data_IF_493790544912
#
_entry.id   IF_493790544912
#
_cell.length_a   1.000
_cell.length_b   1.000
_cell.length_c   1.000
_cell.angle_alpha   90.00
_cell.angle_beta   90.00
_cell.angle_gamma   90.00
#
_symmetry.space_group_name_H-M   'P 1'
#
loop_
_entity.id
_entity.type
_entity.pdbx_description
1 polymer ?
#
# COMPACT_ATOMS: atom_id res chain seq x y z
N UNK A 1 -11.92 -1.22 -41.33
CA UNK A 1 -10.49 -0.50 -40.96
C UNK A 1 -11.32 0.87 -40.36
N UNK A 2 -11.26 1.31 -38.96
CA UNK A 2 -11.61 2.75 -38.47
C UNK A 2 -10.37 2.59 -37.65
N UNK A 3 -9.22 3.67 -37.74
CA UNK A 3 -8.57 4.04 -36.91
C UNK A 3 -9.08 4.67 -35.80
N UNK A 4 -8.82 4.30 -34.48
CA UNK A 4 -9.23 5.31 -33.49
C UNK A 4 -7.53 6.36 -33.12
N UNK A 5 -7.53 7.34 -33.83
CA UNK A 5 -6.53 8.44 -33.94
C UNK A 5 -6.50 8.66 -32.69
N UNK A 6 -6.18 7.95 -31.48
CA UNK A 6 -5.71 8.60 -29.99
C UNK A 6 -5.74 7.56 -29.53
N UNK A 7 -3.83 7.37 -29.41
CA UNK A 7 -3.03 6.46 -28.81
C UNK A 7 -2.59 7.54 -28.06
N UNK A 8 -3.35 7.75 -26.76
CA UNK A 8 -2.29 8.44 -25.71
C UNK A 8 -1.26 7.18 -25.09
N UNK A 9 -0.03 7.93 -25.47
CA UNK A 9 1.15 7.14 -24.95
C UNK A 9 1.46 7.00 -23.68
N UNK A 10 0.66 5.66 -23.20
CA UNK A 10 0.58 5.70 -21.99
C UNK A 10 1.84 4.97 -21.15
N UNK A 11 2.74 5.74 -20.84
CA UNK A 11 4.12 5.59 -20.45
C UNK A 11 3.88 5.04 -19.08
N UNK A 12 4.21 3.48 -19.18
CA UNK A 12 4.70 2.75 -18.03
C UNK A 12 5.55 2.79 -17.47
N UNK A 13 6.24 3.26 -16.35
CA UNK A 13 7.18 3.95 -15.74
C UNK A 13 8.06 2.61 -15.22
N UNK A 14 7.50 2.01 -14.77
CA UNK A 14 7.88 0.75 -14.11
C UNK A 14 8.00 -0.55 -14.97
N UNK A 15 7.78 -0.52 -16.33
CA UNK A 15 7.02 -1.53 -17.21
C UNK A 15 7.91 -3.37 -16.87
N UNK A 16 9.21 -2.69 -16.82
CA UNK A 16 9.96 -3.91 -16.78
C UNK A 16 9.87 -4.54 -15.24
N UNK A 17 9.90 -4.16 -13.99
CA UNK A 17 9.58 -4.50 -13.33
C UNK A 17 8.35 -4.89 -12.85
N UNK A 18 7.36 -4.67 -13.21
CA UNK A 18 6.25 -4.84 -13.26
C UNK A 18 6.07 -6.29 -14.27
N UNK A 19 6.44 -6.68 -15.19
CA UNK A 19 6.38 -7.66 -16.05
C UNK A 19 7.48 -8.96 -15.85
N UNK A 20 8.41 -8.45 -15.21
CA UNK A 20 9.27 -9.49 -14.38
C UNK A 20 8.64 -9.78 -13.20
N UNK A 21 7.55 -9.96 -12.36
CA UNK A 21 6.72 -10.21 -11.05
C UNK A 21 5.87 -11.55 -11.64
N UNK A 22 6.36 -12.83 -10.71
CA UNK A 22 5.43 -14.08 -10.81
C UNK A 22 4.20 -13.86 -9.45
N UNK A 23 3.33 -13.40 -10.77
CA UNK A 23 1.75 -13.23 -10.32
C UNK A 23 1.04 -14.58 -9.83
N UNK A 24 2.12 -15.70 -10.33
CA UNK A 24 0.97 -17.12 -9.98
C UNK A 24 0.37 -17.28 -8.63
N UNK A 25 -0.68 -17.73 -8.37
CA UNK A 25 -1.32 -17.82 -7.42
C UNK A 25 -1.44 -16.71 -6.03
N UNK A 26 -1.19 -15.69 -6.43
CA UNK A 26 -1.41 -14.38 -6.00
C UNK A 26 -2.68 -13.88 -6.43
N UNK A 27 -3.69 -13.91 -5.24
CA UNK A 27 -5.54 -13.09 -5.48
C UNK A 27 -5.51 -12.02 -5.22
N UNK A 28 -4.71 -11.58 -4.58
CA UNK A 28 -4.46 -9.90 -4.13
C UNK A 28 -3.73 -9.02 -3.90
N UNK A 29 -3.81 -7.91 -4.20
CA UNK A 29 -2.41 -6.52 -4.33
C UNK A 29 -3.10 -5.80 -3.26
N UNK A 30 -2.12 -5.23 -3.06
CA UNK A 30 -1.66 -4.26 -1.94
C UNK A 30 -1.44 -2.91 -1.90
N UNK A 31 -1.20 -1.87 -2.17
CA UNK A 31 -0.83 -0.59 -2.80
C UNK A 31 -0.54 0.33 -1.39
N UNK A 32 0.65 0.58 -1.55
CA UNK A 32 1.11 1.55 -0.21
C UNK A 32 2.44 2.75 -0.83
N UNK A 33 1.74 3.88 -0.10
CA UNK A 33 2.60 4.75 -0.28
C UNK A 33 4.13 4.58 -0.18
N UNK A 34 4.44 4.64 1.31
CA UNK A 34 5.89 4.31 1.80
C UNK A 34 5.79 2.82 2.60
N UNK A 35 7.30 2.36 2.69
CA UNK A 35 7.76 1.01 3.27
C UNK A 35 7.35 0.85 4.59
N UNK A 36 6.16 0.37 4.97
CA UNK A 36 6.23 -0.15 6.33
C UNK A 36 4.98 0.73 6.54
N UNK A 37 4.20 1.11 5.81
CA UNK A 37 2.52 1.10 5.74
C UNK A 37 1.97 -0.59 5.56
N UNK A 38 2.13 -1.41 5.13
CA UNK A 38 1.96 -2.22 4.58
C UNK A 38 2.11 -3.46 6.43
N UNK A 39 2.91 -3.01 6.59
CA UNK A 39 3.03 -4.00 7.92
C UNK A 39 2.49 -2.65 9.25
N UNK A 40 2.27 -1.51 9.17
CA UNK A 40 1.80 -1.14 10.25
C UNK A 40 0.15 -1.15 9.74
N UNK A 41 -0.40 -1.18 8.85
CA UNK A 41 -1.64 -0.95 8.41
C UNK A 41 -2.38 -2.72 8.19
N UNK A 42 -1.55 -3.59 7.64
CA UNK A 42 -1.51 -4.97 7.09
C UNK A 42 -1.50 -6.16 7.60
N UNK A 43 -0.36 -6.07 8.56
CA UNK A 43 0.50 -6.96 8.96
C UNK A 43 0.55 -7.85 9.35
N UNK A 44 -1.08 -8.14 10.39
CA UNK A 44 -1.79 -9.11 10.50
C UNK A 44 -2.42 -10.38 9.30
N UNK A 45 -2.52 -9.29 8.12
CA UNK A 45 -3.26 -10.03 6.75
C UNK A 45 -1.71 -10.58 6.32
N UNK A 46 -0.91 -9.51 6.07
CA UNK A 46 0.03 -10.20 5.33
C UNK A 46 0.87 -11.32 5.66
N UNK A 47 0.53 -11.73 7.43
CA UNK A 47 0.85 -13.04 7.85
C UNK A 47 -0.11 -14.30 7.45
N UNK A 48 -1.38 -14.15 7.04
CA UNK A 48 -2.21 -14.95 6.83
C UNK A 48 -2.30 -15.45 5.20
N UNK A 49 -2.18 -14.08 4.60
CA UNK A 49 -2.19 -14.75 3.02
C UNK A 49 -1.01 -13.93 2.02
N UNK A 50 -0.78 -14.60 1.02
CA UNK A 50 -0.02 -14.09 0.07
C UNK A 50 -0.33 -12.83 -0.79
N UNK A 51 0.39 -11.64 -0.67
CA UNK A 51 0.13 -10.42 -1.58
C UNK A 51 1.04 -10.41 -2.58
N UNK A 52 0.77 -9.44 -3.59
CA UNK A 52 1.62 -8.46 -4.31
C UNK A 52 1.09 -7.31 -3.80
N UNK A 53 2.63 -6.86 -2.92
CA UNK A 53 2.59 -5.58 -1.93
C UNK A 53 3.49 -4.62 -3.09
N UNK A 54 2.48 -3.27 -3.57
CA UNK A 54 3.38 -2.58 -4.24
C UNK A 54 3.83 -0.87 -3.97
N UNK A 55 4.69 -0.52 -3.40
CA UNK A 55 5.42 0.31 -2.61
C UNK A 55 5.40 1.84 -3.71
N UNK A 56 4.73 2.35 -3.23
CA UNK A 56 4.87 3.73 -4.82
C UNK A 56 6.33 4.66 -4.14
N UNK A 57 6.88 4.49 -3.55
CA UNK A 57 8.06 5.23 -3.20
C UNK A 57 9.72 4.50 -2.49
N UNK A 58 10.32 5.70 -2.63
CA UNK A 58 12.00 5.10 -1.61
C UNK A 58 12.51 4.04 -2.11
N UNK A 59 12.16 3.14 -3.47
CA UNK A 59 12.87 2.35 -4.23
C UNK A 59 14.31 2.49 -4.40
N UNK A 60 14.91 3.40 -4.49
CA UNK A 60 16.19 3.50 -4.46
C UNK A 60 16.68 3.94 -2.96
N UNK A 61 15.97 3.91 -2.03
CA UNK A 61 16.34 4.39 -0.47
C UNK A 61 16.98 2.51 -0.28
N UNK A 62 18.11 2.19 -0.06
CA UNK A 62 18.94 1.07 0.30
C UNK A 62 18.58 0.43 1.49
N UNK A 63 18.69 1.65 2.46
CA UNK A 63 17.85 0.72 3.89
C UNK A 63 16.50 0.38 3.86
N UNK A 64 15.53 1.37 3.60
CA UNK A 64 14.04 1.28 3.59
C UNK A 64 13.87 -0.02 2.48
N UNK A 65 14.68 0.17 1.49
CA UNK A 65 14.34 -0.85 0.54
C UNK A 65 14.74 -2.74 0.94
N UNK A 66 15.63 -2.96 1.56
CA UNK A 66 16.16 -3.57 2.78
C UNK A 66 15.26 -4.20 3.66
N UNK A 67 14.37 -2.90 3.87
CA UNK A 67 13.93 -3.61 5.44
C UNK A 67 12.47 -3.99 4.75
N UNK A 68 11.80 -3.43 3.84
CA UNK A 68 10.54 -3.90 2.85
C UNK A 68 10.78 -4.97 2.42
N UNK A 69 11.46 -5.44 1.84
CA UNK A 69 12.23 -6.97 1.45
C UNK A 69 12.21 -8.42 2.44
N UNK A 70 12.67 -7.61 3.11
CA UNK A 70 12.94 -8.50 4.76
C UNK A 70 11.32 -8.94 4.99
N UNK A 71 10.33 -7.93 5.17
CA UNK A 71 8.87 -7.85 5.48
C UNK A 71 8.18 -9.17 4.18
N UNK A 72 8.46 -8.90 2.79
CA UNK A 72 8.03 -9.60 2.48
C UNK A 72 8.21 -11.15 2.21
N UNK A 73 9.66 -11.31 2.15
CA UNK A 73 10.14 -12.63 2.45
C UNK A 73 9.72 -13.15 3.39
N UNK A 74 9.66 -12.49 4.96
CA UNK A 74 9.03 -13.39 6.25
C UNK A 74 7.45 -13.44 6.40
N UNK A 75 6.86 -12.71 5.21
CA UNK A 75 5.62 -13.14 4.81
C UNK A 75 5.08 -13.96 3.67
N UNK A 76 6.20 -14.36 3.16
CA UNK A 76 5.78 -15.32 1.75
C UNK A 76 4.74 -14.22 0.63
N UNK A 77 4.79 -13.09 0.94
CA UNK A 77 4.34 -11.83 0.21
C UNK A 77 5.47 -11.07 -0.98
N UNK A 78 5.12 -11.42 -2.38
CA UNK A 78 5.82 -10.73 -3.66
C UNK A 78 5.83 -9.06 -3.77
N UNK A 79 6.81 -8.33 -3.13
CA UNK A 79 7.13 -6.85 -3.23
C UNK A 79 7.83 -6.60 -4.17
N UNK A 80 7.10 -5.28 -4.66
CA UNK A 80 7.49 -4.29 -5.88
C UNK A 80 7.84 -2.92 -5.10
N UNK A 81 8.79 -2.24 -5.28
CA UNK A 81 9.60 -0.94 -5.05
C UNK A 81 9.55 0.01 -6.20
N UNK A 82 8.95 1.07 -6.09
CA UNK A 82 8.63 2.34 -6.96
C UNK A 82 9.74 3.11 -6.59
N UNK A 83 10.11 4.06 -7.26
CA UNK A 83 10.67 5.28 -7.26
C UNK A 83 10.13 6.59 -7.21
N UNK A 84 9.70 6.38 -7.06
CA UNK A 84 8.36 8.16 -6.89
C UNK A 84 8.86 8.72 -5.90
N UNK A 85 8.60 10.05 -6.25
CA UNK A 85 9.56 10.99 -5.22
C UNK A 85 8.30 10.70 -4.11
N UNK A 86 9.66 10.43 -2.45
CA UNK A 86 8.58 10.50 -1.39
C UNK A 86 8.89 12.37 -0.62
N UNK A 87 10.30 12.80 -1.15
CA UNK A 87 10.38 14.11 -1.02
C UNK A 87 11.13 14.89 -2.17
N UNK A 88 10.96 16.12 -2.60
CA UNK A 88 11.53 17.33 -3.30
C UNK A 88 12.15 17.96 -2.75
N UNK A 89 13.30 18.42 -2.85
CA UNK A 89 13.94 19.57 -2.34
C UNK A 89 14.12 19.51 -0.45
N UNK A 90 13.92 18.66 -0.05
CA UNK A 90 13.80 17.73 1.47
C UNK A 90 12.05 18.21 2.06
N UNK A 91 11.13 18.64 0.92
CA UNK A 91 9.85 18.90 1.56
C UNK A 91 8.77 17.52 0.60
N UNK A 92 7.68 17.25 1.42
CA UNK A 92 6.86 16.04 0.90
C UNK A 92 6.13 16.41 -0.73
N UNK A 93 6.52 15.62 -1.36
CA UNK A 93 6.30 15.66 -2.84
C UNK A 93 4.70 15.56 -3.19
N UNK A 94 4.33 16.74 -3.88
CA UNK A 94 2.52 16.62 -4.31
C UNK A 94 2.27 15.66 -5.13
N UNK A 95 3.07 15.02 -5.60
CA UNK A 95 3.13 13.88 -7.12
C UNK A 95 2.31 14.85 -8.33
N UNK A 96 2.85 16.25 -8.46
CA UNK A 96 2.26 16.56 -9.63
C UNK A 96 2.54 16.30 -10.72
N UNK A 97 4.16 16.08 -10.92
CA UNK A 97 4.93 15.89 -11.99
C UNK A 97 4.57 14.48 -12.04
N UNK A 98 4.72 13.55 -11.29
CA UNK A 98 4.57 12.26 -11.19
C UNK A 98 2.86 11.39 -11.30
N UNK A 99 2.34 12.19 -11.32
CA UNK A 99 0.77 11.19 -10.66
C UNK A 99 0.32 10.83 -12.05
N UNK A 100 0.65 11.05 -13.25
CA UNK A 100 0.10 10.64 -14.53
C UNK A 100 0.92 9.21 -14.78
N UNK A 101 1.81 9.20 -14.34
CA UNK A 101 2.91 8.08 -14.47
C UNK A 101 2.50 6.92 -13.18
N UNK A 102 2.28 7.49 -12.06
CA UNK A 102 1.67 6.80 -10.84
C UNK A 102 0.32 6.04 -11.18
N UNK A 103 -0.56 6.63 -11.48
CA UNK A 103 -1.83 6.29 -12.24
C UNK A 103 -1.38 5.19 -13.60
N UNK A 104 -0.24 5.08 -14.28
CA UNK A 104 -0.15 4.65 -15.66
C UNK A 104 0.31 3.48 -15.18
N UNK A 105 1.13 3.70 -14.20
CA UNK A 105 1.60 1.89 -13.59
C UNK A 105 0.80 1.49 -12.17
N UNK A 106 -0.25 2.05 -11.84
CA UNK A 106 -1.22 1.46 -11.05
C UNK A 106 -2.22 0.57 -12.05
N UNK A 107 -2.90 1.09 -12.74
CA UNK A 107 -3.57 0.81 -14.09
C UNK A 107 -2.87 -0.47 -14.83
N UNK A 108 -1.55 -0.25 -14.93
CA UNK A 108 -1.15 -1.42 -15.61
C UNK A 108 -0.99 -2.66 -14.69
N UNK A 109 -0.71 -2.46 -13.48
CA UNK A 109 -0.37 -3.84 -12.46
C UNK A 109 -2.17 -4.16 -12.27
N UNK A 110 -3.13 -3.10 -12.19
CA UNK A 110 -4.70 -3.34 -11.79
C UNK A 110 -4.87 -4.55 -13.33
N UNK A 111 -4.35 -3.98 -14.61
CA UNK A 111 -5.19 -5.33 -15.73
C UNK A 111 -3.91 -6.49 -15.98
N UNK A 112 -3.09 -6.99 -14.94
CA UNK A 112 -2.11 -7.74 -15.13
C UNK A 112 -3.14 -8.90 -14.87
N UNK A 113 -3.90 -9.14 -13.97
CA UNK A 113 -5.37 -10.56 -13.70
C UNK A 113 -6.49 -9.47 -13.52
N UNK A 114 -7.47 -10.31 -13.22
CA UNK A 114 -8.68 -10.12 -12.17
C UNK A 114 -7.81 -10.45 -10.64
N UNK A 115 -7.99 -9.19 -9.80
CA UNK A 115 -7.46 -9.62 -8.75
C UNK A 115 -8.97 -9.91 -7.54
N UNK A 116 -8.99 -10.99 -6.84
CA UNK A 116 -10.23 -10.95 -6.05
C UNK A 116 -10.47 -9.90 -4.59
N UNK A 117 -8.74 -9.03 -4.37
CA UNK A 117 -9.09 -8.16 -3.29
C UNK A 117 -7.73 -6.97 -3.95
N UNK A 118 -8.08 -5.67 -3.76
CA UNK A 118 -7.38 -4.74 -4.09
C UNK A 118 -7.48 -3.98 -2.76
N UNK A 119 -6.12 -3.68 -2.09
CA UNK A 119 -6.24 -3.00 -0.82
C UNK A 119 -5.42 -1.75 -0.81
N UNK A 120 -5.70 -0.67 -0.32
CA UNK A 120 -4.77 0.78 -0.43
C UNK A 120 -5.26 1.40 1.05
N UNK A 121 -4.33 2.44 1.10
CA UNK A 121 -4.83 3.27 1.86
C UNK A 121 -5.80 3.64 2.10
N UNK A 122 -6.64 4.41 3.30
CA UNK A 122 -8.01 4.82 3.38
C UNK A 122 -8.59 6.51 2.84
N UNK A 123 -9.51 6.74 2.21
CA UNK A 123 -9.88 8.68 2.04
C UNK A 123 -9.18 9.29 2.81
N UNK A 124 -9.29 8.93 4.37
CA UNK A 124 -9.12 10.14 5.13
C UNK A 124 -7.21 10.21 4.97
N UNK A 125 -6.32 9.23 4.57
CA UNK A 125 -5.10 9.23 4.60
C UNK A 125 -4.38 8.88 5.71
N UNK A 126 -5.55 7.88 6.68
CA UNK A 126 -4.84 7.36 8.13
C UNK A 126 -4.50 8.20 9.18
N UNK A 127 -3.70 8.77 9.53
CA UNK A 127 -3.58 10.32 10.23
C UNK A 127 -3.06 11.39 9.53
N UNK A 128 -4.17 10.94 8.25
CA UNK A 128 -3.94 12.47 7.67
C UNK A 128 -2.88 13.13 6.60
N UNK A 129 -2.10 11.67 6.28
CA UNK A 129 -0.78 11.39 5.34
C UNK A 129 -1.08 12.22 3.95
N UNK A 130 -0.90 12.72 3.28
CA UNK A 130 -1.21 13.26 1.84
C UNK A 130 -0.94 12.33 0.68
N UNK A 131 0.23 11.43 1.17
CA UNK A 131 0.34 10.48 -0.33
C UNK A 131 -0.28 9.18 0.05
N UNK A 132 -0.60 9.27 1.56
CA UNK A 132 -1.80 7.84 1.64
C UNK A 132 -3.44 8.52 0.80
N UNK A 133 -3.89 9.22 1.03
CA UNK A 133 -4.73 10.52 -0.04
C UNK A 133 -4.89 10.12 -1.29
N UNK A 134 -3.34 10.33 -1.53
CA UNK A 134 -3.28 10.43 -3.14
C UNK A 134 -3.29 8.93 -4.19
N UNK A 135 -2.68 8.01 -3.07
CA UNK A 135 -2.34 6.87 -3.44
C UNK A 135 -3.97 6.10 -3.09
N UNK A 136 -4.93 6.40 -2.35
CA UNK A 136 -5.90 6.09 -1.69
C UNK A 136 -6.96 6.48 -3.13
N UNK A 137 -6.56 7.69 -3.72
CA UNK A 137 -7.36 8.37 -4.66
C UNK A 137 -7.27 7.50 -5.96
N UNK A 138 -5.71 7.21 -6.64
CA UNK A 138 -5.73 7.14 -7.59
C UNK A 138 -5.78 5.47 -7.62
N UNK A 139 -5.92 4.71 -6.56
CA UNK A 139 -6.06 3.15 -7.13
C UNK A 139 -7.48 3.01 -6.68
N UNK A 140 -8.59 3.80 -6.13
CA UNK A 140 -10.22 3.80 -5.85
C UNK A 140 -10.53 4.26 -6.89
N UNK A 141 -10.20 5.06 -7.88
CA UNK A 141 -10.65 5.73 -9.04
C UNK A 141 -10.02 5.21 -10.47
N UNK A 142 -9.48 4.13 -10.62
CA UNK A 142 -9.09 3.80 -11.52
C UNK A 142 -10.44 2.53 -12.02
N UNK A 143 -10.49 2.63 -13.15
CA UNK A 143 -11.50 1.89 -13.89
C UNK A 143 -11.49 0.24 -13.80
N UNK A 144 -10.41 -0.11 -13.54
CA UNK A 144 -10.24 -1.84 -13.04
C UNK A 144 -10.61 -1.99 -11.80
N UNK A 145 -10.98 -1.43 -11.09
CA UNK A 145 -11.05 -1.59 -9.56
C UNK A 145 -12.71 -1.60 -9.21
N UNK A 146 -13.38 -2.64 -8.72
CA UNK A 146 -14.57 -2.54 -8.55
C UNK A 146 -14.77 -2.53 -7.02
N UNK A 147 -16.09 -1.55 -6.79
CA UNK A 147 -16.38 -1.05 -5.41
C UNK A 147 -16.56 -2.44 -4.16
N UNK A 148 -16.72 -3.66 -4.74
CA UNK A 148 -16.78 -4.65 -4.07
C UNK A 148 -15.46 -5.57 -3.71
N UNK A 149 -14.27 -5.80 -4.29
CA UNK A 149 -13.15 -6.18 -4.02
C UNK A 149 -12.18 -5.24 -3.72
N UNK A 150 -12.53 -3.67 -3.71
CA UNK A 150 -11.53 -2.57 -2.96
C UNK A 150 -11.80 -2.68 -1.38
N UNK A 151 -10.80 -2.63 -0.57
CA UNK A 151 -10.58 -2.73 0.52
C UNK A 151 -9.81 -1.81 1.46
N UNK A 152 -10.08 -0.66 1.85
CA UNK A 152 -9.14 0.37 2.61
C UNK A 152 -8.55 -0.02 3.65
N UNK A 153 -7.29 0.20 4.23
CA UNK A 153 -6.82 0.09 5.29
C UNK A 153 -7.66 1.02 6.50
N UNK A 154 -7.65 0.70 7.71
CA UNK A 154 -8.91 0.90 8.97
C UNK A 154 -8.25 2.25 8.92
N UNK A 155 -9.40 3.16 10.05
CA UNK A 155 -9.45 4.34 10.50
C UNK A 155 -8.46 4.20 11.74
N UNK A 156 -7.27 5.61 11.63
CA UNK A 156 -6.90 6.56 12.46
C UNK A 156 -7.54 6.73 13.55
N UNK A 157 -7.40 6.45 14.90
CA UNK A 157 -7.33 7.18 16.30
C UNK A 157 -6.28 7.82 16.54
N UNK A 158 -6.56 9.09 17.03
CA UNK A 158 -5.67 9.55 18.23
C UNK A 158 -5.31 8.91 19.50
N UNK A 159 -4.42 8.13 19.53
CA UNK A 159 -4.01 7.84 21.48
C UNK A 159 -5.07 8.23 22.42
N UNK A 160 -5.61 9.60 22.73
CA UNK A 160 -6.34 9.99 23.71
C UNK A 160 -7.61 9.79 22.81
N UNK A 161 -8.22 9.33 21.78
CA UNK A 161 -9.83 9.76 21.53
C UNK A 161 -9.48 7.74 20.83
N UNK A 162 -9.15 6.99 21.25
CA UNK A 162 -9.38 5.23 20.92
C UNK A 162 -10.21 4.98 21.61
N UNK A 163 -11.54 4.43 20.23
CA UNK A 163 -12.75 3.91 20.81
C UNK A 163 -12.29 2.52 21.57
N UNK A 164 -13.57 2.84 23.19
CA UNK A 164 -12.93 1.67 24.00
C UNK A 164 -13.31 0.47 23.58
N UNK A 165 -14.17 -0.01 22.18
CA UNK A 165 -14.96 -1.45 21.76
C UNK A 165 -14.30 -1.01 19.73
N UNK A 166 -13.07 -0.65 20.20
CA UNK A 166 -12.10 -1.14 18.43
C UNK A 166 -12.15 -2.05 18.71
N UNK A 167 -12.23 -3.16 18.15
CA UNK A 167 -11.71 -4.63 17.32
C UNK A 167 -9.87 -4.67 17.29
N UNK A 168 -9.30 -5.15 18.26
CA UNK A 168 -8.07 -5.75 17.92
C UNK A 168 -7.61 -7.00 17.06
N UNK A 169 -6.73 -7.54 16.67
CA UNK A 169 -6.46 -8.75 16.46
C UNK A 169 -5.80 -9.37 17.49
N UNK A 170 -5.89 -10.68 17.16
CA UNK A 170 -5.40 -11.69 18.81
C UNK A 170 -4.60 -11.24 19.15
N UNK A 171 -3.87 -11.47 20.77
CA UNK A 171 -2.17 -11.56 21.07
C UNK A 171 -1.40 -12.46 20.13
N UNK A 172 -1.48 -13.36 19.69
CA UNK A 172 -0.75 -14.25 18.79
C UNK A 172 -0.69 -13.73 17.18
N UNK A 173 -1.33 -12.61 17.14
CA UNK A 173 -0.94 -12.37 15.55
C UNK A 173 -0.39 -10.36 15.73
N UNK A 174 -1.09 -10.13 17.29
CA UNK A 174 -0.01 -9.08 17.09
C UNK A 174 1.28 -9.16 17.44
N UNK A 175 1.86 -10.49 18.54
CA UNK A 175 3.09 -10.62 18.61
C UNK A 175 4.23 -11.02 17.41
N UNK A 176 3.52 -11.79 16.73
CA UNK A 176 4.00 -12.04 15.01
C UNK A 176 4.21 -10.27 14.71
N UNK A 177 3.17 -9.76 14.03
CA UNK A 177 3.13 -8.45 13.74
C UNK A 177 4.40 -7.77 14.18
N UNK A 178 4.11 -7.81 15.63
CA UNK A 178 5.32 -6.66 16.21
C UNK A 178 6.58 -7.29 15.53
N UNK A 179 7.08 -8.44 15.22
CA UNK A 179 8.15 -9.23 14.62
C UNK A 179 8.35 -8.22 13.38
N UNK A 180 7.62 -8.27 12.32
CA UNK A 180 7.33 -7.42 10.91
C UNK A 180 7.72 -5.81 11.71
N UNK A 181 7.50 -5.70 12.14
CA UNK A 181 7.41 -3.83 12.58
C UNK A 181 8.73 -3.33 13.41
N UNK A 182 9.86 -4.82 13.67
CA UNK A 182 10.72 -4.37 13.73
C UNK A 182 11.39 -4.77 13.22
N UNK A 183 11.69 -4.90 11.81
CA UNK A 183 12.06 -5.19 10.95
C UNK A 183 12.40 -3.98 10.08
N UNK A 184 11.60 -2.88 10.18
CA UNK A 184 11.91 -1.76 10.12
C UNK A 184 12.71 -0.83 10.87
N UNK A 185 14.00 -1.28 11.18
CA UNK A 185 14.69 -0.06 11.99
C UNK A 185 14.99 1.28 12.21
N UNK A 186 14.72 1.42 10.85
CA UNK A 186 14.83 3.02 10.36
C UNK A 186 13.50 3.57 10.47
N UNK A 187 12.69 3.12 10.99
CA UNK A 187 11.36 4.03 11.58
C UNK A 187 11.46 3.19 12.79
N UNK A 188 11.94 3.23 13.61
CA UNK A 188 11.37 2.91 15.38
C UNK A 188 10.80 3.76 15.63
N UNK A 189 11.28 5.32 15.27
CA UNK A 189 10.04 7.02 15.56
C UNK A 189 8.72 6.83 15.58
N UNK A 190 8.51 5.81 14.10
CA UNK A 190 7.44 6.26 13.52
C UNK A 190 6.14 4.72 14.01
N UNK A 191 7.01 3.67 14.35
CA UNK A 191 6.64 2.77 15.24
C UNK A 191 6.22 2.71 16.69
N UNK A 192 7.13 3.73 17.07
CA UNK A 192 6.42 4.41 18.31
C UNK A 192 5.48 5.17 18.22
N UNK A 193 5.22 5.90 17.16
CA UNK A 193 4.83 7.28 17.08
C UNK A 193 3.11 5.97 16.62
N UNK A 194 2.71 5.13 16.44
CA UNK A 194 1.77 4.82 15.86
C UNK A 194 1.65 3.38 16.32
N UNK A 195 1.94 3.01 17.10
CA UNK A 195 2.14 1.84 17.72
C UNK A 195 0.83 1.34 18.79
N UNK A 196 0.01 2.70 19.29
CA UNK A 196 -1.34 2.08 19.76
C UNK A 196 -2.21 1.90 18.77
N UNK A 197 -1.94 1.84 17.51
CA UNK A 197 -2.27 1.56 16.10
C UNK A 197 -2.11 -0.16 16.19
N UNK A 198 -0.90 -0.08 16.19
CA UNK A 198 -0.66 -1.59 15.47
C UNK A 198 -1.93 -3.14 15.80
N UNK A 199 -2.36 -2.87 17.54
CA UNK A 199 -3.00 -3.75 17.55
C UNK A 199 -4.77 -3.91 16.55
N UNK A 200 -4.87 -2.66 15.91
CA UNK A 200 -6.36 -2.38 15.10
C UNK A 200 -6.06 -2.41 13.69
N UNK A 201 -6.32 -3.81 13.15
CA UNK A 201 -6.23 -3.27 11.59
C UNK A 201 -7.59 -3.57 11.23
N UNK A 202 -8.45 -3.21 11.29
CA UNK A 202 -9.99 -2.98 11.56
C UNK A 202 -10.01 -2.26 9.82
N UNK A 203 -9.86 -2.89 8.82
CA UNK A 203 -9.98 -2.76 7.31
C UNK A 203 -11.47 -3.07 7.06
N UNK A 204 -11.92 -1.60 5.90
CA UNK A 204 -13.30 -1.52 5.71
C UNK A 204 -13.33 -1.67 4.40
N UNK A 205 -14.31 -1.95 3.73
CA UNK A 205 -14.67 -2.41 2.38
C UNK A 205 -15.17 -1.30 2.08
N UNK A 206 -14.93 -0.62 0.97
CA UNK A 206 -14.55 0.53 -0.04
C UNK A 206 -16.32 1.24 0.31
N UNK A 207 -17.23 -0.02 -0.38
CA UNK A 207 -18.09 0.46 -0.19
C UNK A 207 -18.94 1.00 1.18
N UNK A 208 -18.51 0.36 1.85
CA UNK A 208 -18.67 0.65 3.64
C UNK A 208 -17.85 1.78 4.05
N UNK A 209 -17.05 2.49 3.47
CA UNK A 209 -16.40 3.92 3.94
C UNK A 209 -17.63 4.97 3.80
N UNK A 210 -17.95 5.91 4.44
CA UNK A 210 -18.63 6.71 5.13
C UNK A 210 -17.73 8.16 5.74
#
# INVERSE_FOLDING_TARGET
MISSLFGSNHTIKHKKMIDGLNLKNIDSVMFVAHPDDETIWGGSHLLKKHYLVVCLTNGNNKVRRKEFMNVMKATGSTGVMFNYPDKTNGQRDNWNKSRKYIKNDVHYILGKKKWKTVVTHNPDGEYGHTHHQMTSYIVSKDSRVDMNQLVHFGRYYKKKNLPHNLNSISQSDLKKKMKLTSMYSSQSKVMDHLGHMLPHENWVKAKDWR
#
